data_IF_317404548452
#
_entry.id   IF_317404548452
#
_cell.length_a   1.000
_cell.length_b   1.000
_cell.length_c   1.000
_cell.angle_alpha   90.00
_cell.angle_beta   90.00
_cell.angle_gamma   90.00
#
_symmetry.space_group_name_H-M   'P 1'
#
loop_
_entity.id
_entity.type
_entity.pdbx_description
1 polymer ?
#
# COMPACT_ATOMS: atom_id res chain seq x y z
N UNK A 1 44.93 17.01 -7.69
CA UNK A 1 43.42 16.74 -7.39
C UNK A 1 42.94 15.95 -9.15
N UNK A 2 42.71 14.93 -9.00
CA UNK A 2 41.82 14.01 -8.55
C UNK A 2 40.80 14.37 -8.86
N UNK A 3 40.25 13.51 -9.34
CA UNK A 3 38.45 13.61 -10.05
C UNK A 3 38.68 12.83 -11.16
N UNK A 4 38.65 11.20 -10.95
CA UNK A 4 38.84 9.94 -11.79
C UNK A 4 37.03 9.92 -12.23
N UNK A 5 37.48 9.19 -13.49
CA UNK A 5 36.42 9.10 -14.44
C UNK A 5 36.25 7.59 -14.07
N UNK A 6 34.63 7.04 -13.79
CA UNK A 6 34.28 6.04 -13.77
C UNK A 6 32.64 5.72 -14.08
N UNK A 7 32.35 5.85 -15.53
CA UNK A 7 31.39 4.84 -16.41
C UNK A 7 31.80 3.72 -16.73
N UNK A 8 31.10 3.27 -15.83
CA UNK A 8 31.00 1.46 -16.11
C UNK A 8 29.58 1.32 -15.91
N UNK A 9 29.73 0.90 -16.99
CA UNK A 9 28.62 -0.40 -17.82
C UNK A 9 28.30 -1.21 -16.79
N UNK A 10 27.36 -1.94 -16.93
CA UNK A 10 26.89 -3.44 -16.17
C UNK A 10 26.14 -4.09 -17.15
N UNK A 11 26.81 -4.58 -17.53
CA UNK A 11 26.57 -5.76 -19.52
C UNK A 11 25.42 -6.49 -18.68
N UNK A 12 24.36 -7.07 -19.70
CA UNK A 12 23.75 -8.20 -20.00
C UNK A 12 24.22 -9.50 -19.92
N UNK A 13 23.55 -10.08 -18.59
CA UNK A 13 24.46 -11.91 -18.71
C UNK A 13 23.14 -12.91 -19.33
N UNK A 14 23.82 -12.79 -20.28
CA UNK A 14 22.66 -13.78 -21.19
C UNK A 14 22.84 -15.49 -20.74
N UNK A 15 21.01 -16.16 -20.90
CA UNK A 15 20.59 -17.16 -20.58
C UNK A 15 22.02 -18.41 -21.04
N UNK A 16 22.23 -19.07 -20.74
CA UNK A 16 21.47 -20.66 -20.72
C UNK A 16 22.08 -21.81 -19.93
N UNK A 17 21.75 -22.70 -19.40
CA UNK A 17 22.12 -24.23 -19.38
C UNK A 17 20.64 -24.74 -17.86
N UNK A 18 19.99 -25.07 -19.21
CA UNK A 18 19.22 -26.42 -19.35
C UNK A 18 19.19 -27.49 -17.92
N UNK A 19 18.38 -27.01 -16.95
CA UNK A 19 17.96 -28.73 -16.12
C UNK A 19 16.12 -28.58 -16.50
N UNK A 20 15.88 -29.52 -17.50
CA UNK A 20 14.99 -29.98 -17.93
C UNK A 20 14.78 -30.91 -16.98
N UNK A 21 13.22 -30.37 -16.03
CA UNK A 21 12.61 -31.30 -15.06
C UNK A 21 11.06 -30.79 -15.77
N UNK A 22 10.75 -31.99 -16.52
CA UNK A 22 9.37 -32.14 -17.13
C UNK A 22 8.73 -32.67 -16.48
N UNK A 23 7.46 -32.36 -16.27
CA UNK A 23 6.36 -32.77 -15.61
C UNK A 23 6.32 -33.70 -14.43
N UNK A 24 5.59 -33.27 -13.48
CA UNK A 24 4.76 -33.33 -12.23
C UNK A 24 3.56 -32.26 -12.44
N UNK A 25 2.33 -33.07 -12.60
CA UNK A 25 1.08 -32.36 -12.93
C UNK A 25 0.10 -32.53 -11.49
N UNK A 26 -0.37 -31.14 -11.56
CA UNK A 26 -1.44 -31.45 -10.66
C UNK A 26 -1.26 -31.28 -8.62
N UNK A 27 -1.35 -29.97 -8.54
CA UNK A 27 -1.41 -29.96 -7.06
C UNK A 27 -2.43 -28.64 -6.94
N UNK A 28 -3.88 -28.48 -6.35
CA UNK A 28 -4.37 -27.31 -6.09
C UNK A 28 -3.58 -26.43 -5.66
N UNK A 29 -3.99 -25.15 -6.98
CA UNK A 29 -3.02 -24.32 -6.16
C UNK A 29 -3.50 -23.23 -5.36
N UNK A 30 -3.15 -23.69 -4.30
CA UNK A 30 -2.95 -22.57 -3.09
C UNK A 30 -2.39 -21.26 -3.33
N UNK A 31 -3.24 -20.22 -3.48
CA UNK A 31 -2.48 -19.12 -3.56
C UNK A 31 -0.99 -18.70 -2.37
N UNK A 32 -0.17 -18.12 -3.33
CA UNK A 32 1.51 -18.19 -2.11
C UNK A 32 0.98 -17.07 -1.52
N UNK A 33 0.23 -17.35 0.20
CA UNK A 33 0.33 -16.74 1.11
C UNK A 33 1.47 -15.60 1.56
N UNK A 34 1.44 -14.90 0.60
CA UNK A 34 2.16 -13.76 1.24
C UNK A 34 2.01 -13.49 2.56
N UNK A 35 2.90 -13.40 3.41
CA UNK A 35 2.91 -12.98 4.92
C UNK A 35 2.30 -11.84 5.24
N UNK A 36 0.96 -11.07 4.83
CA UNK A 36 0.12 -10.08 4.66
C UNK A 36 0.48 -9.10 6.20
N UNK A 37 1.95 -8.43 6.17
CA UNK A 37 2.05 -7.35 6.67
C UNK A 37 1.16 -6.21 6.08
N UNK A 38 0.43 -5.93 7.03
CA UNK A 38 -0.73 -5.18 7.26
C UNK A 38 0.22 -4.06 7.99
N UNK A 39 0.12 -2.57 7.11
CA UNK A 39 0.37 -1.57 8.41
C UNK A 39 -0.38 -1.54 9.63
N UNK A 40 0.16 -1.31 10.54
CA UNK A 40 -0.60 -1.14 12.01
C UNK A 40 -1.77 -0.25 11.87
N UNK A 41 -2.75 -0.35 12.35
CA UNK A 41 -3.49 0.37 12.65
C UNK A 41 -4.55 1.08 11.57
N UNK A 42 -4.13 0.17 9.97
CA UNK A 42 -5.04 0.46 8.43
C UNK A 42 -6.22 -0.56 8.70
N UNK A 43 -7.12 0.20 9.41
CA UNK A 43 -8.71 -0.54 9.31
C UNK A 43 -9.38 0.03 8.03
N UNK A 44 -9.78 -1.11 7.33
CA UNK A 44 -11.02 -0.90 6.12
C UNK A 44 -12.39 -0.03 6.74
N UNK A 45 -12.45 -0.44 8.29
CA UNK A 45 -13.57 -0.53 8.58
C UNK A 45 -13.88 1.24 8.74
N UNK A 46 -12.77 2.12 9.33
CA UNK A 46 -12.57 3.41 9.53
C UNK A 46 -12.72 4.14 8.11
N UNK A 47 -12.88 3.65 6.86
CA UNK A 47 -12.79 4.41 5.59
C UNK A 47 -14.29 4.69 5.83
N UNK A 48 -14.72 6.35 5.88
CA UNK A 48 -16.23 6.37 5.59
C UNK A 48 -16.84 6.56 3.78
N UNK A 49 -15.68 6.74 3.12
CA UNK A 49 -15.70 6.81 1.67
C UNK A 49 -16.40 5.58 0.86
N UNK A 50 -16.69 4.82 -0.10
CA UNK A 50 -16.79 3.77 -0.79
C UNK A 50 -15.54 4.53 -1.73
N UNK A 51 -14.63 3.68 -2.33
CA UNK A 51 -14.33 3.65 -3.52
C UNK A 51 -14.89 3.71 -4.98
N UNK A 52 -14.36 4.72 -6.07
CA UNK A 52 -15.06 5.18 -7.24
C UNK A 52 -15.14 3.93 -7.39
N UNK A 53 -16.09 3.46 -9.02
CA UNK A 53 -16.12 2.30 -9.80
C UNK A 53 -15.32 2.06 -10.57
N UNK A 54 -14.89 0.73 -10.76
CA UNK A 54 -13.53 -0.06 -10.97
C UNK A 54 -12.57 0.02 -10.39
N UNK A 55 -12.77 1.09 -9.06
CA UNK A 55 -11.50 1.01 -8.55
C UNK A 55 -11.50 -0.56 -7.48
N UNK A 56 -10.33 -1.19 -6.90
CA UNK A 56 -10.62 -1.65 -5.76
C UNK A 56 -9.41 -1.72 -5.08
N UNK A 57 -9.19 -2.09 -3.82
CA UNK A 57 -7.58 -1.47 -2.95
C UNK A 57 -7.39 -3.26 -3.09
N UNK A 58 -5.74 -3.51 -3.44
CA UNK A 58 -4.95 -4.38 -2.76
C UNK A 58 -3.83 -4.69 -1.84
N UNK A 59 -3.71 -5.64 -1.18
CA UNK A 59 -2.19 -5.12 -0.97
C UNK A 59 -1.05 -5.17 -1.57
N UNK A 60 0.21 -4.39 -1.35
CA UNK A 60 1.34 -4.69 -2.18
C UNK A 60 2.14 -5.64 -1.30
N UNK A 61 3.57 -6.64 -1.79
CA UNK A 61 4.21 -6.73 -0.92
C UNK A 61 5.12 -6.18 -0.17
N UNK A 62 5.08 -4.57 -0.68
CA UNK A 62 5.44 -3.99 0.28
C UNK A 62 4.84 -3.69 1.86
N UNK A 63 3.26 -4.39 1.66
CA UNK A 63 2.75 -4.50 2.78
C UNK A 63 1.70 -2.90 2.90
N UNK A 64 2.19 -1.99 2.12
CA UNK A 64 0.93 -0.78 1.91
C UNK A 64 -0.41 -1.13 1.11
N UNK A 65 -1.07 -0.32 1.19
CA UNK A 65 -2.40 -0.69 0.63
C UNK A 65 -2.10 -0.02 -1.06
N UNK A 66 -2.58 -0.27 -1.98
CA UNK A 66 -2.53 0.40 -3.30
C UNK A 66 -3.72 0.48 -3.77
N UNK A 67 -4.13 0.97 -4.25
CA UNK A 67 -5.97 1.38 -5.41
C UNK A 67 -4.88 0.97 -6.52
N UNK A 68 -6.28 0.15 -7.24
CA UNK A 68 -5.93 -0.60 -8.93
C UNK A 68 -7.32 -0.36 -9.57
N UNK A 69 -7.19 0.30 -10.34
CA UNK A 69 -8.10 0.21 -11.30
C UNK A 69 -8.66 -1.07 -12.38
N UNK A 70 -9.13 -1.78 -12.20
CA UNK A 70 -9.50 -2.97 -12.80
C UNK A 70 -9.60 -2.55 -14.02
N UNK A 71 -10.09 -2.52 -14.95
CA UNK A 71 -10.05 -1.63 -16.28
C UNK A 71 -8.81 -1.24 -17.35
N UNK A 72 -8.69 -0.05 -16.34
CA UNK A 72 -7.38 1.14 -17.23
C UNK A 72 -6.33 0.44 -16.66
N UNK A 73 -6.21 -0.57 -15.68
CA UNK A 73 -4.41 -1.07 -15.30
C UNK A 73 -3.91 0.14 -14.54
N UNK A 74 -4.17 1.13 -14.42
CA UNK A 74 -3.59 2.42 -13.42
C UNK A 74 -3.65 2.16 -11.99
N UNK A 75 -2.77 2.27 -11.11
CA UNK A 75 -2.66 2.02 -10.13
C UNK A 75 -2.20 3.44 -9.09
N UNK A 76 -2.53 4.00 -7.89
CA UNK A 76 -2.13 5.21 -7.07
C UNK A 76 -1.84 4.59 -5.95
N UNK A 77 -1.04 5.21 -5.52
CA UNK A 77 -0.79 5.02 -3.10
C UNK A 77 -1.75 5.86 -2.73
N UNK A 78 -2.54 6.79 -3.96
CA UNK A 78 -3.32 7.94 -2.18
C UNK A 78 -5.19 7.13 -3.14
N UNK A 79 -5.35 7.15 -1.70
CA UNK A 79 -7.39 6.39 -1.88
C UNK A 79 -7.80 7.48 -3.08
N UNK A 80 -8.04 6.78 -4.25
CA UNK A 80 -9.27 8.01 -5.05
C UNK A 80 -10.68 7.77 -4.80
N UNK A 81 -10.63 8.94 -4.95
CA UNK A 81 -12.49 9.45 -4.28
C UNK A 81 -12.94 10.13 -5.59
N UNK A 82 -14.71 9.85 -5.75
CA UNK A 82 -15.42 10.51 -6.48
C UNK A 82 -15.74 11.88 -6.25
N UNK A 83 -15.73 12.60 -7.05
CA UNK A 83 -15.57 14.41 -6.77
C UNK A 83 -16.94 14.61 -7.10
N UNK A 84 -17.87 14.03 -8.08
CA UNK A 84 -18.84 14.44 -8.65
C UNK A 84 -18.80 15.86 -9.41
N UNK A 85 -19.68 16.58 -9.17
CA UNK A 85 -20.02 18.04 -9.92
C UNK A 85 -19.15 19.27 -9.18
N UNK A 86 -18.78 18.83 -8.48
CA UNK A 86 -18.14 19.64 -7.04
C UNK A 86 -16.78 20.60 -8.16
N UNK A 87 -16.36 21.84 -7.83
CA UNK A 87 -14.97 22.30 -8.34
C UNK A 87 -13.77 21.37 -7.89
N UNK A 88 -12.68 21.21 -8.77
CA UNK A 88 -11.54 20.26 -8.40
C UNK A 88 -10.49 21.15 -7.39
N UNK A 89 -11.05 22.78 -7.53
CA UNK A 89 -9.95 23.30 -7.06
C UNK A 89 -10.47 23.58 -5.69
N UNK A 90 -11.72 23.94 -5.34
CA UNK A 90 -12.39 24.41 -4.25
C UNK A 90 -13.07 23.29 -3.12
N UNK A 91 -12.65 22.12 -3.39
CA UNK A 91 -14.08 21.25 -2.74
C UNK A 91 -12.73 20.78 -1.01
N UNK A 92 -13.83 20.20 -0.43
CA UNK A 92 -12.85 19.71 0.78
C UNK A 92 -12.19 18.15 0.25
N UNK A 93 -10.99 17.92 0.30
CA UNK A 93 -10.63 16.67 -0.42
C UNK A 93 -10.76 15.65 1.73
N UNK A 94 -11.25 13.64 0.98
CA UNK A 94 -11.51 13.30 2.34
C UNK A 94 -10.04 13.29 3.06
N UNK A 95 -9.96 13.30 4.37
CA UNK A 95 -8.22 12.92 4.86
C UNK A 95 -7.58 11.77 4.57
N UNK A 96 -8.49 10.13 3.97
CA UNK A 96 -7.95 9.69 3.58
C UNK A 96 -7.24 9.20 2.06
N UNK A 97 -7.96 10.47 1.78
CA UNK A 97 -7.27 10.68 0.02
C UNK A 97 -5.88 11.52 -0.11
N UNK A 98 -6.24 11.89 1.09
CA UNK A 98 -4.48 13.18 1.17
C UNK A 98 -3.59 12.55 1.13
N UNK A 99 -2.21 12.46 0.48
CA UNK A 99 -0.99 11.59 0.57
C UNK A 99 -0.41 11.73 1.70
N UNK A 100 0.51 10.92 2.30
CA UNK A 100 0.94 11.11 3.63
C UNK A 100 0.23 11.68 4.91
N UNK A 101 -0.67 12.26 5.13
CA UNK A 101 -1.71 12.67 6.17
C UNK A 101 -1.89 11.76 6.72
N UNK A 102 -3.21 10.84 5.91
CA UNK A 102 -3.55 9.65 6.31
C UNK A 102 -2.80 8.52 7.18
N UNK A 103 -1.19 8.52 6.38
CA UNK A 103 -0.39 7.63 6.79
C UNK A 103 -0.35 8.10 8.74
N UNK A 104 0.42 9.49 8.67
CA UNK A 104 0.52 10.33 10.07
C UNK A 104 -0.53 10.50 10.92
N UNK A 105 -1.99 10.34 10.72
CA UNK A 105 -2.39 10.25 11.49
C UNK A 105 -3.28 9.08 11.80
N UNK A 106 -3.06 8.04 11.29
CA UNK A 106 -2.85 6.20 11.09
C UNK A 106 -1.80 6.06 12.46
N UNK A 107 -0.73 6.66 12.45
CA UNK A 107 0.40 6.23 13.55
C UNK A 107 0.32 7.16 14.43
N UNK A 108 -0.11 8.41 14.63
CA UNK A 108 -1.11 9.22 15.79
C UNK A 108 -2.06 8.14 16.56
N UNK A 109 -3.04 7.67 15.99
CA UNK A 109 -4.05 6.94 16.26
C UNK A 109 -3.05 5.63 17.03
N UNK A 110 -1.94 5.21 16.35
CA UNK A 110 -1.31 3.86 17.20
C UNK A 110 0.06 4.15 18.41
N UNK A 111 0.20 5.65 18.42
CA UNK A 111 1.18 5.70 19.55
C UNK A 111 0.67 6.60 20.81
N UNK A 112 -0.79 6.26 20.74
CA UNK A 112 -1.86 6.50 21.60
C UNK A 112 -2.92 5.93 22.79
N UNK A 113 -2.34 4.70 22.82
CA UNK A 113 -2.69 3.54 24.05
C UNK A 113 -2.03 4.05 25.17
N UNK A 114 -2.90 4.49 26.15
CA UNK A 114 -2.55 4.33 27.50
C UNK A 114 -1.93 5.46 28.15
N UNK A 115 -2.51 6.75 28.45
CA UNK A 115 -1.94 7.65 29.63
C UNK A 115 -2.59 8.20 30.50
N UNK A 116 -4.17 7.76 30.27
CA UNK A 116 -5.78 8.13 30.95
C UNK A 116 -6.19 7.37 32.42
N UNK A 117 -5.36 6.27 32.71
CA UNK A 117 -6.14 5.73 33.69
C UNK A 117 -5.52 5.87 35.01
N UNK A 118 -4.88 6.44 35.26
CA UNK A 118 -4.15 6.62 36.85
C UNK A 118 -4.84 7.83 37.13
N UNK A 119 -5.71 7.94 38.12
CA UNK A 119 -6.14 8.80 38.81
C UNK A 119 -7.36 7.62 40.12
N UNK A 120 -6.83 7.67 41.19
CA UNK A 120 -7.23 7.43 42.41
C UNK A 120 -8.38 6.79 43.08
N UNK A 121 -8.21 5.87 43.54
CA UNK A 121 -9.41 5.15 44.39
C UNK A 121 -8.40 5.06 45.76
N UNK A 122 -7.68 5.48 46.86
CA UNK A 122 -7.83 5.26 47.82
C UNK A 122 -9.14 6.70 49.02
N UNK A 123 -9.56 6.15 49.66
CA UNK A 123 -10.39 6.73 51.14
C UNK A 123 -11.14 5.85 51.71
#
# INVERSE_FOLDING_TARGET
>A
MEGQDLEDSMDETVIDKSTDISQTQQASGQPKLYNRWTVKGYSQEKNKHSLPDGWCEVFHTSGFPIYFHKQTRVVTLSRPYFLGSVSVRHHLIPVASIPCLYLKRLQEEQTDPEESSTTNDES
#
